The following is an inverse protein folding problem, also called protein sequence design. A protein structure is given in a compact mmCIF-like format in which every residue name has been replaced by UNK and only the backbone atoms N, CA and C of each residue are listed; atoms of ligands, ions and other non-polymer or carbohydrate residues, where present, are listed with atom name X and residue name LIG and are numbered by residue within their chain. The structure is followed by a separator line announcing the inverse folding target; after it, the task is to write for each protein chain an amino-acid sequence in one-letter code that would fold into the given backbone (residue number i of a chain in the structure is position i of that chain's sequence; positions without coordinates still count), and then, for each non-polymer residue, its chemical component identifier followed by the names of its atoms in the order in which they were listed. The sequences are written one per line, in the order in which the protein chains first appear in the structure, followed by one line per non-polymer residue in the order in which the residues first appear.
data_IF_410000283009
#
_entry.id   IF_410000283009
#
_cell.length_a   1.000
_cell.length_b   1.000
_cell.length_c   1.000
_cell.angle_alpha   90.00
_cell.angle_beta   90.00
_cell.angle_gamma   90.00
#
_symmetry.space_group_name_H-M   'P 1'
#
loop_
_entity.id
_entity.type
_entity.pdbx_description
1 polymer ?
#
# COMPACT_ATOMS: atom_id res chain seq x y z
N UNK A 1 71.94 22.26 -70.26
CA UNK A 1 72.24 21.10 -71.27
C UNK A 1 72.84 19.90 -70.11
N UNK A 2 72.37 18.57 -70.60
CA UNK A 2 72.56 17.24 -70.45
C UNK A 2 71.50 16.46 -69.03
N UNK A 3 70.77 15.86 -69.20
CA UNK A 3 70.60 14.37 -69.60
C UNK A 3 70.78 13.29 -68.22
N UNK A 4 70.25 12.96 -68.66
CA UNK A 4 69.52 11.11 -67.81
C UNK A 4 70.55 10.28 -67.14
N UNK A 5 70.94 9.68 -66.18
CA UNK A 5 70.80 7.84 -66.23
C UNK A 5 71.63 7.26 -65.22
N UNK A 6 70.27 6.32 -64.75
CA UNK A 6 70.49 5.58 -63.70
C UNK A 6 71.70 4.53 -63.05
N UNK A 7 71.52 4.22 -61.90
CA UNK A 7 71.95 3.20 -61.41
C UNK A 7 71.78 3.19 -59.95
N UNK A 8 71.54 1.67 -59.76
CA UNK A 8 70.96 0.42 -58.01
C UNK A 8 72.19 0.64 -57.48
N UNK A 9 72.02 0.53 -55.74
CA UNK A 9 72.84 -0.39 -55.39
C UNK A 9 72.02 -0.49 -53.93
N UNK A 10 71.78 -1.48 -53.23
CA UNK A 10 71.01 -1.65 -51.75
C UNK A 10 72.13 -1.58 -51.28
N UNK A 11 71.72 -0.98 -49.68
CA UNK A 11 72.46 -1.53 -48.51
C UNK A 11 70.99 -1.28 -47.46
N UNK A 12 70.11 -2.03 -46.82
CA UNK A 12 69.36 -2.41 -45.99
C UNK A 12 69.96 -2.45 -44.27
N UNK A 13 69.89 -1.79 -43.52
CA UNK A 13 69.71 -1.69 -41.71
C UNK A 13 68.78 -2.11 -41.05
N UNK A 14 68.93 -2.73 -40.09
CA UNK A 14 68.21 -3.65 -39.21
C UNK A 14 67.89 -2.67 -38.40
N UNK A 15 66.63 -2.48 -38.13
CA UNK A 15 66.04 -1.46 -36.59
C UNK A 15 65.79 -3.23 -35.36
N UNK A 16 66.43 -2.90 -34.00
CA UNK A 16 66.45 -4.00 -33.18
C UNK A 16 65.35 -2.91 -32.18
N UNK A 17 64.06 -3.56 -32.36
CA UNK A 17 63.27 -3.45 -31.16
C UNK A 17 63.07 -4.13 -30.23
N UNK A 18 63.78 -3.89 -29.09
CA UNK A 18 63.74 -4.65 -27.25
C UNK A 18 62.49 -4.36 -26.60
N UNK A 19 61.75 -5.79 -26.83
CA UNK A 19 60.46 -5.98 -25.87
C UNK A 19 60.69 -6.35 -25.08
N UNK A 20 60.72 -5.66 -23.75
CA UNK A 20 60.68 -6.07 -22.49
C UNK A 20 58.77 -6.26 -21.99
N UNK A 21 59.00 -7.97 -22.01
CA UNK A 21 57.81 -8.67 -21.46
C UNK A 21 57.96 -8.51 -20.43
N UNK A 22 56.94 -8.26 -19.22
CA UNK A 22 56.97 -8.44 -17.94
C UNK A 22 55.65 -9.68 -17.79
N UNK A 23 56.48 -10.94 -17.19
CA UNK A 23 55.48 -11.99 -17.20
C UNK A 23 54.79 -11.91 -16.10
N UNK A 24 53.63 -11.97 -16.19
CA UNK A 24 52.28 -11.53 -15.37
C UNK A 24 52.72 -13.09 -14.68
N UNK A 25 51.93 -13.69 -13.61
CA UNK A 25 51.75 -14.76 -13.12
C UNK A 25 50.96 -15.70 -13.72
N UNK A 26 51.11 -16.84 -14.03
CA UNK A 26 50.17 -17.86 -15.04
C UNK A 26 48.90 -18.20 -14.27
N UNK A 27 48.69 -17.38 -12.93
CA UNK A 27 46.37 -17.58 -12.54
C UNK A 27 46.19 -16.59 -13.08
N UNK A 28 46.23 -15.54 -13.30
CA UNK A 28 45.97 -14.15 -14.29
C UNK A 28 45.28 -14.69 -16.06
N UNK A 29 45.88 -15.77 -16.18
CA UNK A 29 45.90 -15.73 -18.01
C UNK A 29 44.34 -16.53 -18.41
N UNK A 30 43.53 -16.82 -17.64
CA UNK A 30 42.58 -18.19 -18.25
C UNK A 30 40.90 -17.53 -17.41
N UNK A 31 40.71 -16.05 -16.83
CA UNK A 31 39.77 -15.96 -16.48
C UNK A 31 38.69 -14.40 -17.72
N UNK A 32 37.48 -14.76 -17.93
CA UNK A 32 36.59 -14.18 -18.82
C UNK A 32 36.30 -12.95 -17.51
N UNK A 33 35.97 -11.96 -18.67
CA UNK A 33 35.63 -10.75 -17.54
C UNK A 33 34.06 -10.03 -18.54
N UNK A 34 33.40 -9.21 -17.41
CA UNK A 34 32.82 -8.82 -17.47
C UNK A 34 32.49 -7.36 -17.61
N UNK A 35 32.20 -6.57 -18.79
CA UNK A 35 32.16 -4.74 -18.02
C UNK A 35 30.67 -3.99 -18.15
N UNK A 36 30.58 -3.05 -18.21
CA UNK A 36 29.47 -1.89 -18.79
C UNK A 36 29.12 -1.03 -17.88
N UNK A 37 27.72 -0.27 -18.24
CA UNK A 37 27.33 0.84 -17.88
C UNK A 37 26.26 0.50 -17.08
N UNK A 38 26.01 1.24 -16.09
CA UNK A 38 24.72 1.31 -15.47
C UNK A 38 24.03 2.83 -15.51
N UNK A 39 22.63 3.19 -16.23
CA UNK A 39 22.27 4.21 -16.61
C UNK A 39 21.34 4.46 -15.72
N UNK A 40 20.08 5.59 -15.56
CA UNK A 40 18.98 5.67 -14.99
C UNK A 40 18.32 6.10 -15.95
N UNK A 41 16.65 5.87 -16.06
CA UNK A 41 15.86 6.14 -16.96
C UNK A 41 15.73 7.06 -18.23
N UNK A 42 16.26 8.16 -17.96
CA UNK A 42 16.94 8.91 -18.39
C UNK A 42 18.25 9.20 -19.36
N UNK A 43 18.93 8.02 -19.23
CA UNK A 43 20.24 7.79 -19.68
C UNK A 43 21.16 8.19 -19.22
N UNK A 44 21.21 8.88 -17.57
CA UNK A 44 22.46 9.34 -16.89
C UNK A 44 23.25 8.22 -16.20
N UNK A 45 24.55 8.04 -16.09
CA UNK A 45 25.12 7.68 -15.35
C UNK A 45 24.82 7.39 -13.78
N UNK A 46 24.56 5.96 -13.50
CA UNK A 46 23.91 5.99 -11.77
C UNK A 46 25.57 5.42 -11.03
N UNK A 47 26.12 6.26 -9.88
CA UNK A 47 27.24 6.30 -9.32
C UNK A 47 26.80 4.84 -8.34
N UNK A 48 27.78 4.39 -7.84
CA UNK A 48 27.52 3.28 -6.55
C UNK A 48 26.62 2.34 -6.60
N UNK A 49 25.79 1.72 -7.71
CA UNK A 49 25.12 0.99 -7.96
C UNK A 49 25.33 -0.30 -7.93
N UNK A 50 24.78 -1.45 -7.08
CA UNK A 50 25.48 -2.58 -7.16
C UNK A 50 25.18 -3.67 -8.04
N UNK A 51 26.49 -4.07 -8.95
CA UNK A 51 25.90 -5.09 -9.92
C UNK A 51 26.05 -6.48 -9.05
N UNK A 52 25.07 -7.04 -9.59
CA UNK A 52 24.95 -8.45 -9.24
C UNK A 52 25.21 -9.43 -10.34
N UNK A 53 26.16 -10.63 -10.33
CA UNK A 53 26.34 -11.15 -11.70
C UNK A 53 26.58 -12.31 -11.03
N UNK A 54 25.10 -13.40 -11.45
CA UNK A 54 25.23 -14.62 -11.49
C UNK A 54 25.43 -15.67 -12.32
N UNK A 55 25.75 -16.82 -12.16
CA UNK A 55 26.19 -17.93 -13.14
C UNK A 55 24.68 -18.37 -13.31
N UNK A 56 24.63 -18.40 -14.61
CA UNK A 56 23.22 -19.47 -15.00
C UNK A 56 23.53 -21.02 -15.78
N UNK A 57 22.58 -21.57 -15.44
CA UNK A 57 23.15 -23.35 -15.98
C UNK A 57 24.35 -23.81 -15.98
N UNK A 58 24.82 -23.70 -14.43
CA UNK A 58 25.75 -24.66 -14.25
C UNK A 58 26.01 -24.97 -12.27
N UNK A 59 27.05 -24.57 -11.61
CA UNK A 59 27.06 -24.55 -10.32
C UNK A 59 26.78 -23.00 -9.74
N UNK A 60 25.58 -22.89 -8.70
CA UNK A 60 25.42 -21.50 -8.63
C UNK A 60 26.72 -20.86 -8.32
N UNK A 61 27.23 -19.85 -8.59
CA UNK A 61 28.22 -18.69 -8.45
C UNK A 61 27.69 -17.52 -8.68
N UNK A 62 28.36 -16.25 -7.27
CA UNK A 62 27.63 -15.23 -7.24
C UNK A 62 28.48 -14.33 -7.28
N UNK A 63 28.86 -13.19 -8.11
CA UNK A 63 29.79 -12.03 -7.69
C UNK A 63 28.83 -10.87 -7.89
N UNK A 64 29.63 -10.01 -6.80
CA UNK A 64 29.49 -8.65 -7.22
C UNK A 64 30.61 -7.25 -7.14
N UNK A 65 29.71 -6.25 -7.81
CA UNK A 65 30.93 -5.32 -7.95
C UNK A 65 29.97 -3.55 -8.27
N UNK A 66 30.72 -2.60 -8.08
CA UNK A 66 29.76 -1.24 -8.41
C UNK A 66 30.27 -0.62 -9.48
N UNK A 67 29.15 -0.08 -9.46
CA UNK A 67 29.86 1.61 -10.44
C UNK A 67 30.73 2.17 -10.20
N UNK A 68 31.69 3.16 -10.80
CA UNK A 68 31.94 4.37 -10.61
C UNK A 68 30.64 5.77 -11.04
N UNK A 69 31.44 6.67 -10.78
CA UNK A 69 30.75 8.03 -10.94
C UNK A 69 30.21 8.21 -12.57
N UNK A 70 30.85 7.65 -13.46
CA UNK A 70 30.73 7.25 -14.82
C UNK A 70 29.59 6.34 -14.95
N UNK A 71 29.25 5.54 -13.98
CA UNK A 71 28.45 4.47 -14.61
C UNK A 71 28.90 3.07 -14.68
N UNK A 72 30.18 3.07 -14.48
CA UNK A 72 30.86 2.29 -15.13
C UNK A 72 31.11 0.97 -14.43
N UNK A 73 31.44 -0.16 -14.26
CA UNK A 73 31.64 -1.06 -13.54
C UNK A 73 32.47 -2.56 -14.56
N UNK A 74 33.31 -3.34 -14.17
CA UNK A 74 34.17 -4.22 -14.59
C UNK A 74 34.63 -5.12 -13.37
N UNK A 75 33.90 -6.48 -13.84
CA UNK A 75 34.47 -7.56 -12.99
C UNK A 75 34.98 -8.43 -13.86
N UNK A 76 36.42 -8.85 -13.01
CA UNK A 76 37.41 -9.89 -13.73
C UNK A 76 37.27 -11.05 -13.26
N UNK A 77 38.06 -11.85 -13.53
CA UNK A 77 37.77 -13.18 -12.39
C UNK A 77 36.60 -14.79 -12.96
N UNK A 78 35.95 -13.91 -13.56
CA UNK A 78 34.56 -15.00 -14.21
C UNK A 78 35.01 -16.07 -14.81
N UNK A 79 34.53 -17.32 -14.16
CA UNK A 79 34.67 -18.44 -15.35
C UNK A 79 33.88 -18.39 -16.57
N UNK A 80 34.38 -19.39 -17.90
CA UNK A 80 33.70 -18.96 -18.69
C UNK A 80 32.22 -19.98 -18.55
N UNK A 81 31.33 -19.39 -19.37
CA UNK A 81 29.71 -19.39 -19.33
C UNK A 81 28.68 -18.77 -19.08
N UNK A 82 27.48 -18.60 -18.79
CA UNK A 82 26.37 -18.38 -19.63
C UNK A 82 26.16 -17.22 -17.81
N UNK A 83 25.42 -16.08 -18.09
CA UNK A 83 25.52 -15.20 -16.74
C UNK A 83 24.03 -14.30 -16.88
N UNK A 84 24.00 -14.09 -15.73
CA UNK A 84 22.83 -12.89 -16.10
C UNK A 84 23.21 -11.58 -14.81
N UNK A 85 23.14 -10.62 -15.47
CA UNK A 85 23.91 -9.26 -14.93
C UNK A 85 22.69 -8.43 -14.51
N UNK A 86 22.72 -7.73 -12.90
CA UNK A 86 21.89 -6.94 -12.80
C UNK A 86 22.46 -5.87 -12.17
N UNK A 87 21.84 -4.57 -11.99
CA UNK A 87 22.16 -3.55 -11.01
C UNK A 87 20.98 -2.93 -10.21
N UNK A 88 21.40 -2.84 -8.84
CA UNK A 88 20.18 -2.76 -7.98
C UNK A 88 20.56 -1.32 -6.91
N UNK A 89 20.16 -0.20 -7.02
CA UNK A 89 20.67 0.93 -6.12
C UNK A 89 19.13 1.03 -5.92
N UNK A 90 18.85 2.20 -4.13
CA UNK A 90 18.01 2.89 -4.06
C UNK A 90 16.22 1.96 -3.85
N UNK A 91 16.63 0.59 -3.85
CA UNK A 91 15.90 -0.44 -4.00
C UNK A 91 15.17 -0.94 -5.36
N UNK A 92 15.28 -0.17 -6.22
CA UNK A 92 15.60 -0.50 -7.42
C UNK A 92 16.09 -1.46 -8.59
N UNK A 93 15.63 -2.25 -9.38
CA UNK A 93 16.42 -2.88 -10.40
C UNK A 93 16.81 -2.78 -11.42
N UNK A 94 17.79 -2.47 -12.32
CA UNK A 94 18.11 -2.65 -13.67
C UNK A 94 17.04 -4.12 -14.46
N UNK A 95 17.01 -3.59 -15.84
CA UNK A 95 16.95 -4.76 -16.59
C UNK A 95 18.13 -6.35 -16.28
N UNK A 96 17.61 -6.95 -16.47
CA UNK A 96 18.49 -7.84 -17.07
C UNK A 96 19.26 -8.41 -18.15
N UNK A 97 20.51 -8.11 -18.35
CA UNK A 97 21.52 -8.50 -19.62
C UNK A 97 22.17 -10.06 -19.10
N UNK A 98 21.66 -10.63 -19.82
CA UNK A 98 22.09 -12.12 -19.81
C UNK A 98 23.30 -12.49 -20.96
N UNK A 99 24.83 -12.39 -20.45
CA UNK A 99 25.52 -12.50 -21.23
C UNK A 99 26.57 -13.87 -20.91
N UNK A 100 27.31 -14.07 -21.92
CA UNK A 100 27.76 -15.71 -21.98
C UNK A 100 29.35 -14.90 -22.06
N UNK A 101 30.12 -15.03 -21.05
CA UNK A 101 31.61 -14.72 -20.84
C UNK A 101 32.54 -15.72 -21.33
N UNK A 102 33.47 -15.18 -22.05
CA UNK A 102 34.38 -16.11 -22.84
C UNK A 102 35.98 -15.36 -22.20
N UNK A 103 36.99 -16.43 -22.05
CA UNK A 103 38.44 -16.06 -21.85
C UNK A 103 38.58 -14.47 -22.80
N UNK A 104 38.52 -14.82 -23.83
CA UNK A 104 39.42 -13.98 -25.02
C UNK A 104 38.69 -12.92 -25.44
N UNK A 105 36.96 -12.39 -24.95
CA UNK A 105 36.69 -11.57 -24.87
C UNK A 105 36.05 -10.96 -23.78
N UNK A 106 35.65 -9.91 -23.93
CA UNK A 106 35.22 -8.82 -22.39
C UNK A 106 33.69 -8.93 -22.97
N UNK A 107 32.81 -9.52 -22.16
CA UNK A 107 31.36 -9.61 -22.02
C UNK A 107 30.85 -7.93 -21.83
N UNK A 108 29.73 -7.48 -22.56
CA UNK A 108 29.47 -6.26 -22.52
C UNK A 108 27.72 -6.40 -22.04
N UNK A 109 27.90 -5.40 -20.76
CA UNK A 109 26.70 -5.06 -20.11
C UNK A 109 25.85 -3.52 -20.49
N UNK A 110 24.81 -3.28 -20.33
CA UNK A 110 23.74 -2.28 -20.72
C UNK A 110 22.89 -2.26 -19.85
N UNK A 111 22.92 -1.94 -18.24
CA UNK A 111 21.79 -1.83 -17.41
C UNK A 111 21.12 -0.53 -17.12
N UNK A 112 20.14 -0.23 -17.06
CA UNK A 112 18.58 0.73 -17.15
C UNK A 112 17.96 0.35 -15.62
N UNK A 113 18.24 1.25 -15.09
CA UNK A 113 17.73 1.42 -13.55
C UNK A 113 16.20 1.69 -13.56
N UNK A 114 15.30 1.02 -13.08
CA UNK A 114 13.85 1.00 -13.15
C UNK A 114 13.03 -0.14 -13.88
N UNK A 115 13.71 -0.20 -14.95
CA UNK A 115 13.43 -1.03 -16.08
C UNK A 115 13.08 -2.74 -15.62
N UNK A 116 14.01 -3.07 -14.36
CA UNK A 116 14.12 -4.40 -13.78
C UNK A 116 12.34 -4.42 -12.86
N UNK A 117 11.75 -3.62 -12.12
CA UNK A 117 11.05 -3.54 -11.13
C UNK A 117 11.49 -3.31 -9.72
N UNK A 118 10.55 -3.48 -8.51
CA UNK A 118 11.29 -3.55 -7.51
C UNK A 118 12.17 -4.65 -7.21
N UNK A 119 13.15 -4.17 -6.12
CA UNK A 119 13.80 -5.67 -5.53
C UNK A 119 13.42 -6.73 -5.23
N UNK A 120 14.49 -7.85 -5.31
CA UNK A 120 13.64 -8.99 -4.70
C UNK A 120 13.25 -8.69 -3.20
N UNK A 121 14.12 -7.66 -2.66
CA UNK A 121 14.27 -7.66 -1.18
C UNK A 121 12.38 -6.85 -0.65
N UNK A 122 12.53 -5.84 -1.43
CA UNK A 122 11.37 -4.82 -2.10
C UNK A 122 10.11 -6.09 -1.95
N UNK A 123 10.06 -6.93 -3.22
CA UNK A 123 9.50 -7.66 -3.42
C UNK A 123 8.75 -8.62 -2.64
N UNK A 124 9.78 -9.28 -1.64
CA UNK A 124 9.58 -10.46 -0.68
C UNK A 124 9.24 -9.13 0.28
N UNK A 125 9.24 -8.24 1.26
CA UNK A 125 8.99 -7.35 1.88
C UNK A 125 6.91 -7.05 1.56
N UNK A 126 6.72 -6.52 0.37
CA UNK A 126 5.61 -6.22 -0.40
C UNK A 126 4.39 -8.15 -0.07
N UNK A 127 5.23 -8.94 -0.29
CA UNK A 127 4.67 -10.31 -0.79
C UNK A 127 4.39 -11.00 0.80
N UNK A 128 4.99 -10.45 2.05
CA UNK A 128 5.37 -11.08 3.28
C UNK A 128 4.26 -9.99 4.02
N UNK A 129 4.61 -8.89 3.63
CA UNK A 129 3.07 -7.61 4.66
C UNK A 129 1.65 -8.02 3.82
N UNK A 130 1.47 -8.19 2.43
CA UNK A 130 0.26 -9.02 2.27
C UNK A 130 0.07 -10.09 2.55
N UNK A 131 0.97 -11.21 2.76
CA UNK A 131 0.39 -12.48 3.37
C UNK A 131 -0.04 -12.08 4.80
N UNK A 132 0.63 -11.18 5.97
CA UNK A 132 0.42 -10.89 7.26
C UNK A 132 -0.76 -10.25 7.93
N UNK A 133 -0.94 -9.41 6.60
CA UNK A 133 -1.95 -8.53 6.44
C UNK A 133 -3.60 -9.65 6.45
N UNK A 134 -3.10 -10.03 4.95
CA UNK A 134 -4.64 -11.09 4.54
C UNK A 134 -4.99 -12.01 6.17
N UNK A 135 -3.72 -12.45 6.51
CA UNK A 135 -3.81 -13.48 8.08
C UNK A 135 -4.89 -12.52 9.17
N UNK A 136 -4.10 -11.07 9.48
CA UNK A 136 -5.07 -10.26 10.46
C UNK A 136 -6.36 -10.43 10.33
N UNK A 137 -7.02 -9.92 8.76
CA UNK A 137 -8.50 -10.14 8.31
C UNK A 137 -8.76 -11.22 8.55
N UNK A 138 -8.39 -12.54 8.07
CA UNK A 138 -8.95 -13.80 8.19
C UNK A 138 -9.36 -14.04 9.97
N UNK A 139 -7.85 -13.64 10.88
CA UNK A 139 -8.30 -13.95 12.19
C UNK A 139 -9.28 -12.78 12.90
N UNK A 140 -9.25 -11.84 12.96
CA UNK A 140 -10.44 -10.73 12.61
C UNK A 140 -11.61 -11.37 12.63
N UNK A 141 -11.91 -11.32 11.31
CA UNK A 141 -13.14 -12.45 11.09
C UNK A 141 -13.44 -13.36 11.84
N UNK A 142 -12.27 -14.51 12.17
CA UNK A 142 -13.03 -15.41 13.25
C UNK A 142 -13.09 -15.20 14.34
N UNK A 143 -12.88 -13.96 14.72
CA UNK A 143 -13.56 -13.73 16.39
C UNK A 143 -11.91 -13.66 17.13
N UNK A 144 -10.77 -13.61 16.62
CA UNK A 144 -9.38 -13.85 17.21
C UNK A 144 -8.46 -12.61 17.44
N UNK A 145 -9.64 -11.33 17.98
CA UNK A 145 -9.25 -10.24 17.83
C UNK A 145 -7.41 -10.26 18.44
N UNK A 146 -7.09 -10.98 19.19
CA UNK A 146 -5.50 -10.96 19.71
C UNK A 146 -4.93 -11.47 18.46
N UNK A 147 -4.78 -12.32 18.12
CA UNK A 147 -4.10 -12.99 16.96
C UNK A 147 -4.10 -11.60 15.57
N UNK A 148 -5.48 -10.99 15.39
CA UNK A 148 -5.49 -9.86 14.26
C UNK A 148 -4.45 -9.03 15.12
N UNK A 149 -4.63 -8.21 15.85
CA UNK A 149 -4.14 -7.03 16.28
C UNK A 149 -2.34 -7.44 16.55
N UNK A 150 -1.79 -8.65 16.55
CA UNK A 150 -0.44 -9.26 16.09
C UNK A 150 0.16 -9.27 14.93
N UNK A 151 -1.02 -10.04 14.15
CA UNK A 151 -0.37 -9.65 12.56
C UNK A 151 -0.76 -8.26 12.23
N UNK A 152 -1.62 -7.29 12.67
CA UNK A 152 -1.49 -6.46 11.84
C UNK A 152 -0.32 -5.56 11.93
N UNK A 153 0.04 -5.57 13.61
CA UNK A 153 1.40 -4.89 14.02
C UNK A 153 2.46 -5.39 13.44
N UNK A 154 2.76 -6.83 12.83
CA UNK A 154 3.99 -7.25 12.33
C UNK A 154 3.55 -6.90 10.95
N UNK A 155 2.31 -6.24 10.22
CA UNK A 155 2.43 -5.47 8.96
C UNK A 155 2.45 -3.86 8.98
N UNK A 156 2.13 -3.08 10.42
CA UNK A 156 2.40 -2.19 10.71
C UNK A 156 4.40 -1.92 10.59
N UNK A 157 5.04 -3.02 11.11
CA UNK A 157 5.90 -3.11 11.02
C UNK A 157 7.16 -3.18 9.80
N UNK A 158 6.50 -4.08 8.88
CA UNK A 158 6.71 -3.87 7.11
C UNK A 158 6.49 -2.69 6.31
N UNK A 159 5.33 -1.98 7.32
CA UNK A 159 5.67 -0.81 6.35
C UNK A 159 4.66 0.24 7.61
N UNK A 160 5.50 1.44 7.79
CA UNK A 160 4.85 2.26 8.64
C UNK A 160 4.07 2.96 8.62
N UNK A 161 3.56 3.08 7.19
CA UNK A 161 2.76 3.89 6.45
C UNK A 161 1.02 3.05 6.15
N UNK A 162 1.06 2.26 6.80
CA UNK A 162 -0.32 1.04 6.76
C UNK A 162 -1.45 1.81 7.74
N UNK A 163 -2.02 2.63 6.89
CA UNK A 163 -3.02 3.08 7.59
C UNK A 163 -3.92 2.44 7.63
N UNK A 164 -4.34 1.34 6.98
CA UNK A 164 -5.69 0.05 6.96
C UNK A 164 -5.02 -0.96 8.20
N UNK A 165 -3.71 -0.72 8.29
CA UNK A 165 -3.03 -1.71 9.68
C UNK A 165 -3.57 -1.47 11.05
N UNK A 166 -3.63 0.24 11.19
CA UNK A 166 -4.23 0.97 13.06
C UNK A 166 -5.43 0.71 12.32
N UNK A 167 -6.38 1.00 11.56
CA UNK A 167 -7.60 0.74 11.59
C UNK A 167 -8.32 -0.40 12.18
N UNK A 168 -7.91 -1.78 11.40
CA UNK A 168 -7.98 -2.89 11.38
C UNK A 168 -7.49 -3.08 13.09
N UNK A 169 -6.13 -3.00 13.69
CA UNK A 169 -5.91 -2.82 14.88
C UNK A 169 -6.98 -2.15 15.98
N UNK A 170 -7.34 -0.68 15.82
CA UNK A 170 -7.95 -0.25 16.42
C UNK A 170 -9.56 -0.95 16.55
N UNK A 171 -10.12 -1.76 15.03
CA UNK A 171 -11.24 -2.60 15.07
C UNK A 171 -11.51 -3.45 15.90
N UNK A 172 -9.99 -4.33 15.88
CA UNK A 172 -10.07 -5.60 17.17
C UNK A 172 -9.97 -5.34 18.34
N UNK A 173 -9.12 -3.93 18.53
CA UNK A 173 -9.62 -3.54 20.20
C UNK A 173 -10.98 -3.04 20.28
N UNK A 174 -11.82 -2.16 19.26
CA UNK A 174 -13.10 -1.93 19.74
C UNK A 174 -13.91 -2.80 20.04
N UNK A 175 -14.12 -4.20 19.40
CA UNK A 175 -14.70 -5.21 19.71
C UNK A 175 -14.16 -5.80 21.37
N UNK A 176 -13.09 -5.78 21.40
CA UNK A 176 -13.19 -6.27 22.65
C UNK A 176 -13.11 -4.94 23.76
N UNK A 177 -13.61 -4.28 23.46
CA UNK A 177 -13.89 -3.11 24.63
C UNK A 177 -12.86 -2.35 25.17
N UNK A 178 -11.85 -2.65 24.24
CA UNK A 178 -10.62 -2.00 24.81
C UNK A 178 -10.70 -0.42 24.09
N UNK A 179 -11.13 0.54 24.63
CA UNK A 179 -11.56 1.70 23.84
C UNK A 179 -10.07 2.45 23.69
N UNK A 180 -9.29 2.39 24.80
CA UNK A 180 -8.93 3.69 24.82
C UNK A 180 -7.63 3.52 23.68
N UNK A 181 -6.90 2.01 23.65
CA UNK A 181 -6.11 1.11 22.81
C UNK A 181 -6.47 1.33 21.34
N UNK A 182 -7.88 1.22 21.51
CA UNK A 182 -8.56 1.30 20.13
C UNK A 182 -8.87 2.88 19.33
N UNK A 183 -9.19 3.74 20.50
CA UNK A 183 -8.37 5.32 19.98
C UNK A 183 -7.62 6.04 19.32
N UNK A 184 -6.13 5.53 20.54
CA UNK A 184 -4.95 5.29 19.69
C UNK A 184 -4.75 5.06 18.45
N UNK A 185 -5.20 3.61 18.24
CA UNK A 185 -5.03 3.34 17.13
C UNK A 185 -5.89 3.82 15.61
N UNK A 186 -7.01 4.07 15.68
CA UNK A 186 -7.78 4.56 14.83
C UNK A 186 -7.12 6.12 14.45
N UNK A 187 -6.89 7.18 15.55
CA UNK A 187 -5.99 8.18 16.04
C UNK A 187 -4.89 8.00 14.63
N UNK A 188 -4.11 6.92 14.78
CA UNK A 188 -3.11 7.11 13.78
C UNK A 188 -3.21 6.44 13.08
N UNK A 189 -4.19 5.80 12.63
CA UNK A 189 -4.88 5.75 11.14
C UNK A 189 -5.28 7.03 10.29
N UNK A 190 -5.75 8.20 11.30
CA UNK A 190 -5.99 9.38 10.66
C UNK A 190 -4.70 10.02 10.68
N UNK A 191 -3.78 9.90 11.03
CA UNK A 191 -3.09 10.68 11.37
C UNK A 191 -1.80 10.25 9.73
N UNK A 192 -2.26 8.81 9.48
CA UNK A 192 -1.55 8.07 8.67
C UNK A 192 -2.02 8.35 7.10
N UNK A 193 -3.72 8.74 6.94
CA UNK A 193 -4.46 8.99 6.31
C UNK A 193 -5.66 9.95 6.50
N UNK A 194 -5.47 11.23 6.79
CA UNK A 194 -6.42 12.30 7.38
C UNK A 194 -7.79 11.80 6.19
N UNK A 195 -7.64 11.40 5.45
CA UNK A 195 -9.48 11.57 4.74
C UNK A 195 -9.68 10.01 4.92
N UNK A 196 -9.30 9.61 6.16
CA UNK A 196 -9.78 7.72 5.76
C UNK A 196 -11.08 7.69 7.42
N UNK A 197 -12.32 7.92 6.13
CA UNK A 197 -13.30 7.86 6.99
C UNK A 197 -13.85 6.47 7.46
N UNK A 198 -13.68 5.37 7.48
CA UNK A 198 -13.52 4.28 8.22
C UNK A 198 -12.99 4.17 9.65
N UNK A 199 -11.78 5.33 9.78
CA UNK A 199 -11.42 5.65 11.05
C UNK A 199 -11.83 6.11 11.55
N UNK A 200 -12.46 7.45 11.59
CA UNK A 200 -13.42 8.20 12.00
C UNK A 200 -15.04 7.83 12.54
N UNK A 201 -15.21 6.77 11.58
CA UNK A 201 -16.51 6.03 11.32
C UNK A 201 -16.67 5.08 13.45
N UNK A 202 -15.00 4.47 13.32
CA UNK A 202 -14.13 3.24 13.83
C UNK A 202 -14.31 4.95 15.58
N UNK A 203 -13.97 5.80 15.73
CA UNK A 203 -13.68 6.44 16.81
C UNK A 203 -15.30 7.39 17.20
N UNK A 204 -16.06 7.59 16.31
CA UNK A 204 -17.69 7.69 16.45
C UNK A 204 -18.34 6.91 17.30
N UNK A 205 -17.86 5.24 16.67
CA UNK A 205 -18.64 4.08 17.54
C UNK A 205 -17.89 4.56 19.02
N UNK A 206 -16.54 4.30 18.86
CA UNK A 206 -16.16 4.09 20.51
C UNK A 206 -16.47 5.04 21.38
N UNK A 207 -16.47 6.41 20.89
CA UNK A 207 -16.64 7.26 21.61
C UNK A 207 -17.89 7.54 21.99
N UNK A 208 -19.23 7.47 20.85
CA UNK A 208 -20.72 6.83 21.18
C UNK A 208 -21.15 6.01 22.73
N UNK A 209 -20.48 4.66 22.72
CA UNK A 209 -20.21 3.89 23.56
C UNK A 209 -20.09 4.19 25.16
N UNK A 210 -18.59 5.14 24.74
CA UNK A 210 -18.55 5.77 26.06
C UNK A 210 -19.07 6.83 26.39
N UNK A 211 -20.16 7.23 25.55
CA UNK A 211 -21.07 8.19 26.06
C UNK A 211 -20.18 9.91 26.27
N UNK A 212 -19.02 10.12 25.26
CA UNK A 212 -18.32 11.11 24.94
C UNK A 212 -18.78 11.53 23.09
N UNK A 213 -20.47 12.03 23.74
CA UNK A 213 -21.29 12.53 22.64
C UNK A 213 -20.58 13.90 21.80
N UNK A 214 -19.68 14.94 22.68
CA UNK A 214 -19.53 15.94 20.91
C UNK A 214 -18.16 15.19 20.96
N UNK A 215 -17.59 14.25 21.26
CA UNK A 215 -16.44 14.25 20.63
C UNK A 215 -16.64 12.79 19.19
N UNK A 216 -17.51 11.97 19.71
CA UNK A 216 -18.64 11.23 18.25
C UNK A 216 -19.06 12.02 17.49
N UNK A 217 -19.84 13.06 18.20
CA UNK A 217 -20.25 13.82 16.52
C UNK A 217 -19.58 14.44 15.67
N UNK A 218 -18.13 15.06 16.27
CA UNK A 218 -16.81 15.38 15.68
C UNK A 218 -16.17 14.31 14.81
N UNK A 219 -16.28 13.21 15.06
CA UNK A 219 -15.77 12.00 14.88
C UNK A 219 -16.49 11.69 12.98
N UNK A 220 -17.99 11.81 13.35
CA UNK A 220 -18.62 11.66 12.76
C UNK A 220 -18.66 12.16 11.54
N UNK A 221 -18.54 13.48 11.63
CA UNK A 221 -18.76 14.77 10.90
C UNK A 221 -17.56 15.03 9.94
N UNK A 222 -16.44 14.06 10.44
CA UNK A 222 -15.00 14.23 10.09
C UNK A 222 -15.24 12.98 9.05
N UNK A 223 -16.01 11.52 9.28
CA UNK A 223 -16.05 10.62 8.72
C UNK A 223 -16.88 11.14 7.27
N UNK A 224 -17.84 11.78 7.20
CA UNK A 224 -18.53 12.72 6.21
C UNK A 224 -17.78 13.40 5.52
N UNK A 225 -17.06 14.08 6.02
CA UNK A 225 -16.09 15.02 5.33
C UNK A 225 -14.77 14.17 4.42
N UNK A 226 -15.19 13.20 4.96
CA UNK A 226 -13.98 11.96 3.99
C UNK A 226 -14.24 11.47 2.97
N UNK A 227 -15.72 11.77 2.74
CA UNK A 227 -16.66 10.79 1.89
C UNK A 227 -17.10 8.78 2.33
N UNK A 228 -17.12 9.27 3.78
CA UNK A 228 -17.56 8.44 4.18
C UNK A 228 -19.19 7.90 4.21
N UNK A 229 -19.01 7.00 3.48
CA UNK A 229 -20.21 5.86 3.66
C UNK A 229 -20.26 4.90 4.86
N UNK A 230 -21.65 4.78 5.31
CA UNK A 230 -21.40 4.10 7.04
C UNK A 230 -20.64 2.55 6.92
N UNK A 231 -19.40 2.33 7.26
CA UNK A 231 -18.93 1.05 7.48
C UNK A 231 -19.99 0.24 7.94
N UNK A 232 -20.29 -0.43 7.13
CA UNK A 232 -20.84 -2.02 7.34
C UNK A 232 -22.06 -2.77 6.65
N UNK A 233 -22.85 -1.90 5.63
CA UNK A 233 -23.78 -2.43 4.81
C UNK A 233 -23.40 -2.53 3.76
N UNK A 234 -22.90 -3.24 2.72
CA UNK A 234 -22.74 -3.26 1.47
C UNK A 234 -24.22 -2.31 0.65
N UNK A 235 -23.22 -1.16 -0.04
CA UNK A 235 -24.58 0.15 -0.24
C UNK A 235 -25.02 1.14 0.46
N UNK A 236 -24.12 0.95 1.27
CA UNK A 236 -24.59 2.19 2.27
C UNK A 236 -24.24 3.70 2.22
N UNK A 237 -24.66 4.49 1.56
CA UNK A 237 -24.63 5.85 0.54
C UNK A 237 -24.55 7.17 1.96
N UNK A 238 -24.41 8.01 1.49
CA UNK A 238 -24.36 9.38 2.97
C UNK A 238 -25.62 9.48 3.51
N UNK A 239 -26.71 8.52 3.17
CA UNK A 239 -27.91 8.76 4.04
C UNK A 239 -27.59 7.84 5.59
N UNK A 240 -26.56 6.82 5.62
CA UNK A 240 -26.26 5.49 6.51
C UNK A 240 -25.31 6.44 7.35
N UNK A 241 -24.59 7.73 6.77
CA UNK A 241 -23.46 7.98 7.93
C UNK A 241 -24.32 9.29 8.42
N UNK A 242 -25.65 9.80 7.72
CA UNK A 242 -26.42 10.75 8.33
C UNK A 242 -27.05 9.99 9.30
N UNK A 243 -27.60 8.90 8.76
CA UNK A 243 -28.09 8.24 10.29
C UNK A 243 -27.58 7.66 11.46
N UNK A 244 -26.66 7.60 11.48
CA UNK A 244 -25.68 6.98 12.54
C UNK A 244 -24.82 8.58 12.81
N UNK A 245 -25.14 9.69 12.75
CA UNK A 245 -24.90 10.78 13.04
C UNK A 245 -25.84 11.50 13.81
N UNK A 246 -27.28 10.65 13.24
CA UNK A 246 -28.46 11.26 13.99
C UNK A 246 -28.55 10.40 15.49
N UNK A 247 -28.13 9.06 15.33
CA UNK A 247 -27.85 7.90 16.38
C UNK A 247 -27.37 8.92 17.63
N UNK A 248 -26.02 9.16 17.09
CA UNK A 248 -24.83 9.77 18.19
C UNK A 248 -25.70 11.39 18.87
N UNK A 249 -26.74 11.96 17.92
CA UNK A 249 -27.15 12.68 18.83
C UNK A 249 -28.40 12.41 19.78
N UNK A 250 -29.02 11.58 19.28
CA UNK A 250 -29.99 11.07 20.06
C UNK A 250 -29.78 10.42 21.11
N UNK A 251 -28.43 9.85 21.37
CA UNK A 251 -27.75 9.38 22.41
C UNK A 251 -27.59 10.48 23.71
N UNK A 252 -27.21 11.44 22.96
CA UNK A 252 -26.79 12.78 22.95
C UNK A 252 -27.96 13.44 24.26
N UNK A 253 -29.23 13.17 23.80
CA UNK A 253 -30.22 13.77 24.20
C UNK A 253 -30.44 14.93 23.05
N UNK A 254 -29.54 15.11 22.45
CA UNK A 254 -30.16 16.37 21.25
C UNK A 254 -30.96 16.14 20.06
N UNK A 255 -32.07 15.67 21.32
CA UNK A 255 -33.08 15.03 19.66
C UNK A 255 -33.67 15.75 18.48
N UNK A 256 -33.86 17.34 18.52
CA UNK A 256 -33.90 18.19 17.70
C UNK A 256 -33.05 18.04 16.46
N UNK A 257 -31.99 18.27 16.76
CA UNK A 257 -30.55 17.86 15.63
C UNK A 257 -30.28 16.77 15.29
N UNK A 258 -31.04 15.46 16.21
CA UNK A 258 -31.00 14.11 15.73
C UNK A 258 -32.50 14.04 14.63
N UNK A 259 -33.38 14.55 14.48
CA UNK A 259 -34.40 14.44 14.11
C UNK A 259 -34.00 15.61 12.60
N UNK A 260 -33.20 16.25 12.70
CA UNK A 260 -32.74 17.05 11.01
C UNK A 260 -31.48 15.57 10.33
N UNK A 261 -30.93 15.17 11.27
CA UNK A 261 -30.13 13.88 10.69
C UNK A 261 -30.96 12.97 10.13
N UNK A 262 -31.72 12.81 10.45
CA UNK A 262 -32.85 10.88 10.44
C UNK A 262 -33.56 12.28 8.99
N UNK A 263 -34.17 12.92 9.23
CA UNK A 263 -34.51 13.63 7.57
C UNK A 263 -33.87 13.50 6.70
N UNK A 264 -32.34 14.17 6.87
CA UNK A 264 -31.68 14.23 5.22
C UNK A 264 -31.45 12.43 5.33
N UNK A 265 -31.46 11.63 6.21
CA UNK A 265 -30.84 10.27 5.61
C UNK A 265 -32.08 10.17 4.78
N UNK A 266 -33.23 10.02 5.31
CA UNK A 266 -34.78 9.69 4.76
C UNK A 266 -35.00 10.55 3.51
N UNK A 267 -34.22 11.35 3.27
CA UNK A 267 -34.18 12.48 2.20
C UNK A 267 -33.42 12.04 1.03
N UNK A 268 -31.74 11.38 1.72
CA UNK A 268 -30.75 10.82 0.70
C UNK A 268 -31.40 9.02 0.16
N UNK A 269 -31.66 8.50 1.19
CA UNK A 269 -32.64 7.08 0.51
C UNK A 269 -33.83 6.85 1.55
N UNK A 270 -34.73 7.40 1.06
CA UNK A 270 -35.85 7.04 0.96
C UNK A 270 -36.94 5.66 1.13
N UNK A 271 -35.71 4.53 0.86
CA UNK A 271 -35.84 3.20 1.20
C UNK A 271 -35.22 2.56 2.56
N UNK A 272 -34.23 3.42 3.63
CA UNK A 272 -34.05 3.21 4.73
C UNK A 272 -34.61 3.02 5.66
N UNK A 273 -34.75 2.22 6.22
CA UNK A 273 -36.18 1.84 7.00
C UNK A 273 -36.16 2.27 8.49
N UNK A 274 -34.38 1.85 8.90
CA UNK A 274 -34.44 2.52 10.33
C UNK A 274 -34.16 3.85 10.30
N UNK A 275 -34.10 4.50 9.33
CA UNK A 275 -34.09 6.04 9.36
C UNK A 275 -35.36 6.59 9.59
N UNK A 276 -36.90 6.28 9.26
CA UNK A 276 -37.96 6.15 8.94
C UNK A 276 -38.36 6.02 10.46
N UNK A 277 -37.55 4.43 11.34
CA UNK A 277 -38.11 4.34 12.84
C UNK A 277 -37.80 5.25 13.40
N UNK A 278 -36.41 5.74 13.27
CA UNK A 278 -35.88 7.23 14.23
C UNK A 278 -36.16 8.28 14.37
N UNK A 279 -36.62 8.68 12.93
CA UNK A 279 -37.53 10.03 12.63
C UNK A 279 -38.88 9.67 13.12
N UNK A 280 -40.16 9.03 13.22
CA UNK A 280 -40.85 8.60 13.75
C UNK A 280 -40.92 9.07 14.84
N UNK A 281 -40.08 8.27 16.24
CA UNK A 281 -39.43 8.70 17.22
C UNK A 281 -38.94 9.82 18.23
N UNK A 282 -38.34 10.31 17.13
CA UNK A 282 -38.03 11.93 17.23
C UNK A 282 -39.23 13.26 16.98
N UNK A 283 -40.40 12.10 16.33
CA UNK A 283 -41.10 12.89 16.28
C UNK A 283 -42.22 12.73 17.01
N UNK A 284 -42.31 11.69 17.35
CA UNK A 284 -43.35 11.62 18.93
C UNK A 284 -42.40 12.84 20.08
N UNK A 285 -41.56 12.63 20.15
CA UNK A 285 -40.64 13.84 21.28
C UNK A 285 -41.25 14.70 21.23
N UNK A 286 -41.12 15.52 19.91
CA UNK A 286 -41.64 16.41 19.22
C UNK A 286 -43.29 16.75 19.38
N UNK A 287 -43.84 15.69 19.80
CA UNK A 287 -45.27 15.83 20.02
C UNK A 287 -46.19 15.70 18.56
N UNK A 288 -44.93 15.48 17.55
CA UNK A 288 -46.05 15.85 15.90
C UNK A 288 -46.32 14.40 15.67
N UNK A 289 -47.36 13.70 16.56
CA UNK A 289 -47.90 12.64 16.21
C UNK A 289 -48.59 12.16 15.06
N UNK A 290 -49.27 13.09 14.18
CA UNK A 290 -49.42 11.96 12.85
C UNK A 290 -48.46 11.99 11.95
N UNK A 291 -47.21 13.32 11.94
CA UNK A 291 -46.31 12.26 11.04
C UNK A 291 -45.42 11.27 11.65
N UNK A 292 -45.31 11.24 13.23
CA UNK A 292 -44.56 10.00 13.55
C UNK A 292 -45.27 8.80 12.91
N UNK A 293 -46.79 8.59 13.04
CA UNK A 293 -47.27 7.90 12.66
C UNK A 293 -47.23 7.61 10.95
N UNK A 294 -47.15 8.60 10.11
CA UNK A 294 -46.66 8.08 9.05
C UNK A 294 -45.23 7.64 8.61
N UNK A 295 -44.28 7.71 9.12
CA UNK A 295 -42.57 7.02 9.38
C UNK A 295 -42.55 5.77 9.91
N UNK A 296 -43.47 5.41 10.81
CA UNK A 296 -43.57 4.11 11.27
C UNK A 296 -44.65 3.23 10.60
N UNK A 297 -45.43 4.07 9.17
CA UNK A 297 -45.92 3.35 8.32
C UNK A 297 -45.05 3.06 7.45
N UNK A 298 -44.41 3.77 6.99
CA UNK A 298 -43.23 3.56 6.28
C UNK A 298 -42.07 2.79 6.41
N UNK A 299 -41.54 2.34 7.73
CA UNK A 299 -40.91 1.57 8.14
C UNK A 299 -41.47 -0.01 7.90
N UNK A 300 -42.39 0.02 8.50
CA UNK A 300 -43.42 -1.52 8.20
C UNK A 300 -43.58 -1.64 7.16
N UNK A 301 -43.80 -0.75 6.07
CA UNK A 301 -43.80 -1.19 4.22
C UNK A 301 -42.38 -1.89 4.42
N UNK A 302 -41.51 -0.80 4.96
CA UNK A 302 -39.85 -1.43 3.84
C UNK A 302 -39.43 -2.65 5.13
N UNK A 303 -39.52 -2.65 5.72
CA UNK A 303 -39.25 -3.83 6.74
C UNK A 303 -40.41 -4.40 7.77
N UNK A 304 -41.05 -5.36 7.63
CA UNK A 304 -42.61 -5.73 7.98
C UNK A 304 -41.96 -6.49 9.00
N UNK A 305 -41.14 -7.33 8.89
CA UNK A 305 -40.49 -8.11 9.99
C UNK A 305 -38.67 -7.71 10.50
N UNK A 306 -38.70 -6.36 10.72
CA UNK A 306 -37.52 -5.70 11.26
C UNK A 306 -37.56 -5.54 12.51
N UNK A 307 -36.17 -5.69 12.94
CA UNK A 307 -36.14 -5.66 14.18
C UNK A 307 -37.20 -4.75 15.61
N UNK A 308 -37.61 -3.27 14.70
CA UNK A 308 -38.76 -2.51 15.65
C UNK A 308 -40.18 -2.68 14.94
N UNK A 309 -40.20 -3.58 14.34
CA UNK A 309 -41.42 -3.74 13.48
C UNK A 309 -42.69 -4.34 14.81
N UNK A 310 -42.78 -4.79 15.82
CA UNK A 310 -43.94 -4.98 16.56
C UNK A 310 -44.05 -3.43 17.34
N UNK A 311 -42.67 -3.11 17.98
CA UNK A 311 -42.97 -2.06 18.89
C UNK A 311 -43.85 -0.51 17.69
N UNK A 312 -43.21 -0.60 15.99
CA UNK A 312 -43.83 0.35 15.38
C UNK A 312 -45.32 0.26 15.27
N UNK A 313 -45.50 -1.20 14.92
CA UNK A 313 -47.09 -1.39 14.79
C UNK A 313 -47.98 -1.13 16.03
N UNK A 314 -47.18 -1.50 17.45
CA UNK A 314 -47.82 -0.66 18.61
C UNK A 314 -48.15 0.68 18.63
N UNK A 315 -46.74 1.48 18.24
CA UNK A 315 -47.01 3.07 18.13
C UNK A 315 -48.01 3.47 17.44
N UNK A 316 -48.20 3.03 16.15
CA UNK A 316 -49.33 3.02 14.92
C UNK A 316 -50.48 3.03 15.40
N UNK A 317 -50.52 1.93 16.37
CA UNK A 317 -52.13 1.94 16.64
C UNK A 317 -52.29 2.76 17.65
N UNK A 318 -51.82 2.95 18.79
CA UNK A 318 -51.50 4.47 19.57
C UNK A 318 -51.88 5.73 19.19
N UNK A 319 -51.30 5.86 18.30
CA UNK A 319 -50.65 7.46 17.28
C UNK A 319 -52.10 7.85 16.49
N UNK A 320 -53.08 6.67 16.32
CA UNK A 320 -54.20 6.70 15.74
C UNK A 320 -55.64 6.61 16.18
N UNK A 321 -55.51 6.61 17.81
CA UNK A 321 -56.81 6.81 18.49
C UNK A 321 -56.98 8.52 19.20
#
# INVERSE_FOLDING_TARGET
MIRRVNGRSLWLMACAAFALAVAMPAAAQSTGMVRGVVLDAQGQPVDGAKINIDMTGGTNRHFDTKSNKKGEFVQIGLPPGQYAVTAEKDKQTSNTANLNVRIAAPAEARLVMGAGGPSKEVAAKAAELKKVFEEGVAASRAGNHDDAIAKFQAAAAINEKCFDCYYNIGFSYSQKKDYDKAEEAYKKATELKPDYAEAYNGLANIYNAQRKFDEAAAASQKAMEAGGTAAGAAGGGNADAMFNQGVILWNAGKIADAKKQFEAAVAANPSHAEAHYQLGMALVNEGNLPKAADEFETYLKLAPNGPNATQAKALVAQLKK
#
